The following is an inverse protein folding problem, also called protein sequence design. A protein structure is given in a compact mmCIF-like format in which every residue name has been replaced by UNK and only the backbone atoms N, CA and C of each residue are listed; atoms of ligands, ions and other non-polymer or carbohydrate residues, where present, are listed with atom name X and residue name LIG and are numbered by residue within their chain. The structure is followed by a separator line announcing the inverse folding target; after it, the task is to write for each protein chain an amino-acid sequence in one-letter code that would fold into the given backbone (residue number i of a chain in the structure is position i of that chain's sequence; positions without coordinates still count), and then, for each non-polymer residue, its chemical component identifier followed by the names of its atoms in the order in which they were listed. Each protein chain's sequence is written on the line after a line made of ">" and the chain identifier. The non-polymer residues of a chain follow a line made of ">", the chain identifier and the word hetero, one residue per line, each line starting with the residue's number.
data_IF_455914148404
#
_entry.id   IF_455914148404
#
_cell.length_a   1.000
_cell.length_b   1.000
_cell.length_c   1.000
_cell.angle_alpha   90.00
_cell.angle_beta   90.00
_cell.angle_gamma   90.00
#
_symmetry.space_group_name_H-M   'P 1'
#
loop_
_entity.id
_entity.type
_entity.pdbx_description
1 polymer ?
#
# COMPACT_ATOMS: atom_id res chain seq x y z
N UNK A 1 19.58 -8.80 16.31
CA UNK A 1 20.10 -7.80 15.41
C UNK A 1 19.76 -9.75 14.59
N UNK A 2 19.17 -9.40 13.15
CA UNK A 2 18.98 -10.34 12.65
C UNK A 2 19.61 -10.86 11.32
N UNK A 3 19.92 -11.57 10.59
CA UNK A 3 20.74 -11.68 8.99
C UNK A 3 19.68 -11.39 7.83
N UNK A 4 20.24 -10.52 7.02
CA UNK A 4 19.67 -9.81 6.19
C UNK A 4 19.18 -10.88 4.64
N UNK A 5 18.98 -11.86 4.80
CA UNK A 5 18.62 -13.01 3.64
C UNK A 5 17.50 -13.55 4.81
N UNK A 6 17.30 -13.92 6.14
CA UNK A 6 16.54 -14.35 6.76
C UNK A 6 15.29 -13.47 6.43
N UNK A 7 15.69 -12.46 6.89
CA UNK A 7 14.51 -11.29 6.59
C UNK A 7 14.01 -11.47 5.36
N UNK A 8 14.91 -11.08 4.58
CA UNK A 8 14.35 -11.47 2.96
C UNK A 8 13.51 -12.63 2.20
N UNK A 9 14.21 -13.94 2.83
CA UNK A 9 13.44 -15.07 2.69
C UNK A 9 11.94 -15.02 3.44
N UNK A 10 11.80 -14.73 4.70
CA UNK A 10 10.77 -14.28 5.54
C UNK A 10 9.44 -13.65 4.89
N UNK A 11 10.17 -12.66 4.13
CA UNK A 11 9.33 -11.32 3.37
C UNK A 11 8.68 -11.70 2.34
N UNK A 12 9.40 -13.00 1.17
CA UNK A 12 9.39 -13.69 0.19
C UNK A 12 8.22 -14.74 0.29
N UNK A 13 8.82 -15.41 1.49
CA UNK A 13 7.35 -16.31 2.17
C UNK A 13 6.05 -15.96 1.94
N UNK A 14 6.00 -14.81 3.24
CA UNK A 14 4.69 -14.03 3.52
C UNK A 14 3.82 -13.02 2.61
N UNK A 15 4.83 -12.49 1.67
CA UNK A 15 4.82 -11.78 0.25
C UNK A 15 5.02 -12.44 -1.14
N UNK A 16 4.35 -13.44 -1.61
CA UNK A 16 4.51 -14.36 -2.75
C UNK A 16 4.34 -13.61 -3.82
N UNK A 17 5.97 -13.56 -4.76
CA UNK A 17 5.85 -12.65 -5.69
C UNK A 17 5.34 -13.17 -7.11
N UNK A 18 5.02 -14.65 -7.22
CA UNK A 18 4.60 -15.26 -8.44
C UNK A 18 3.23 -14.79 -8.30
N UNK A 19 2.42 -15.12 -7.26
CA UNK A 19 0.64 -14.98 -7.65
C UNK A 19 -0.23 -13.72 -8.28
N UNK A 20 0.69 -12.90 -8.65
CA UNK A 20 -0.01 -11.62 -8.50
C UNK A 20 0.77 -10.97 -9.84
N UNK A 21 0.46 -10.47 -11.64
CA UNK A 21 1.27 -10.42 -12.24
C UNK A 21 1.34 -8.85 -11.83
N UNK A 22 2.51 -8.30 -11.53
CA UNK A 22 3.08 -6.97 -11.06
C UNK A 22 3.85 -6.67 -11.85
N UNK A 23 3.53 -4.95 -12.40
CA UNK A 23 4.66 -4.23 -12.90
C UNK A 23 6.10 -3.37 -11.98
N UNK A 24 5.74 -4.19 -11.05
CA UNK A 24 6.82 -3.79 -9.51
C UNK A 24 7.71 -4.85 -10.19
N UNK A 25 9.25 -5.02 -9.72
CA UNK A 25 10.54 -6.01 -9.48
C UNK A 25 10.28 -5.91 -8.01
N UNK A 26 9.32 -6.83 -7.44
CA UNK A 26 9.20 -7.50 -5.73
C UNK A 26 10.30 -7.83 -4.99
N UNK A 27 10.56 -7.90 -4.13
CA UNK A 27 11.72 -8.74 -3.64
C UNK A 27 13.61 -7.61 -2.98
N UNK A 28 14.12 -7.98 -2.67
CA UNK A 28 15.15 -7.56 -2.31
C UNK A 28 16.06 -6.89 -4.06
N UNK A 29 15.64 -5.30 -4.19
CA UNK A 29 16.37 -4.50 -5.10
C UNK A 29 17.61 -4.13 -5.06
N UNK A 30 18.22 -4.13 -3.94
CA UNK A 30 19.50 -3.26 -3.41
C UNK A 30 19.99 -4.02 -2.40
N UNK A 31 21.01 -4.37 -2.48
CA UNK A 31 22.00 -5.55 -1.48
C UNK A 31 22.75 -3.99 -0.45
N UNK A 32 22.50 -4.65 0.69
CA UNK A 32 23.67 -4.00 1.65
C UNK A 32 24.26 -4.71 2.99
N UNK A 33 24.07 -4.17 3.96
CA UNK A 33 25.31 -5.00 5.33
C UNK A 33 24.07 -6.14 5.42
N UNK A 34 25.09 -7.17 5.68
CA UNK A 34 24.44 -8.97 5.82
C UNK A 34 23.29 -9.29 7.59
N UNK A 35 24.25 -8.22 8.64
CA UNK A 35 23.48 -7.89 9.62
C UNK A 35 22.55 -6.70 9.78
N UNK A 36 20.96 -6.93 10.20
CA UNK A 36 20.17 -5.93 10.59
C UNK A 36 19.91 -5.59 11.88
N UNK A 37 20.00 -4.69 12.47
CA UNK A 37 19.57 -4.40 13.30
C UNK A 37 18.32 -3.04 14.01
N UNK A 38 18.16 -1.99 12.55
CA UNK A 38 17.21 -1.49 12.52
C UNK A 38 16.70 -1.33 10.86
N UNK A 39 15.54 -1.49 10.44
CA UNK A 39 14.79 -1.81 9.54
C UNK A 39 14.46 -0.30 9.56
N UNK A 40 13.78 0.25 8.66
CA UNK A 40 13.27 1.36 7.96
C UNK A 40 12.00 0.45 6.76
N UNK A 41 10.80 1.30 7.61
CA UNK A 41 9.37 1.30 6.83
C UNK A 41 9.63 2.54 6.04
N UNK A 42 8.65 2.56 4.68
CA UNK A 42 8.12 3.68 4.17
C UNK A 42 7.21 3.33 2.69
N UNK A 43 6.65 4.14 2.49
CA UNK A 43 5.47 3.72 1.36
C UNK A 43 6.00 4.32 0.10
N UNK A 44 6.97 4.98 -0.15
CA UNK A 44 7.77 4.97 -1.35
C UNK A 44 9.34 4.99 -1.27
N UNK A 45 9.90 4.39 -2.11
CA UNK A 45 11.79 4.55 -2.77
C UNK A 45 11.83 5.84 -3.19
N UNK A 46 11.78 7.09 -2.03
CA UNK A 46 12.40 8.38 -2.12
C UNK A 46 13.93 8.85 -1.78
N UNK A 47 14.51 9.11 -2.42
CA UNK A 47 15.71 10.11 -2.03
C UNK A 47 15.76 10.62 -0.10
N UNK A 48 14.48 11.11 -0.24
CA UNK A 48 14.84 11.81 1.50
C UNK A 48 14.77 10.44 2.07
N UNK A 49 13.62 9.49 1.86
CA UNK A 49 13.18 8.15 3.02
C UNK A 49 14.82 7.63 3.12
N UNK A 50 15.86 7.18 2.20
CA UNK A 50 16.64 6.96 2.41
C UNK A 50 17.95 7.69 3.03
N UNK A 51 18.18 8.96 2.90
CA UNK A 51 18.67 9.80 3.68
C UNK A 51 17.94 9.61 5.08
N UNK A 52 16.74 9.77 5.58
CA UNK A 52 16.79 9.55 7.16
C UNK A 52 16.73 8.63 7.33
N UNK A 53 16.38 7.33 6.77
CA UNK A 53 17.33 6.12 7.25
C UNK A 53 18.24 6.10 7.68
N UNK A 54 19.45 6.73 6.90
CA UNK A 54 20.66 6.33 6.93
C UNK A 54 21.16 7.30 8.21
N UNK A 55 20.37 8.48 8.51
CA UNK A 55 20.55 9.24 9.49
C UNK A 55 19.64 8.20 11.04
N UNK A 56 19.26 7.33 10.85
CA UNK A 56 18.44 6.12 11.73
C UNK A 56 19.77 4.94 11.99
N UNK A 57 20.49 5.07 11.04
CA UNK A 57 21.50 3.95 10.85
C UNK A 57 20.85 2.74 10.55
N UNK A 58 19.83 3.00 9.86
CA UNK A 58 19.10 1.82 9.08
C UNK A 58 20.20 0.74 8.74
N UNK A 59 19.75 -0.65 8.26
CA UNK A 59 20.54 -1.41 7.65
C UNK A 59 20.08 -2.42 6.72
N UNK A 60 18.41 -1.83 6.58
CA UNK A 60 16.92 -2.34 5.76
C UNK A 60 16.30 -1.64 5.67
N UNK A 61 15.71 -1.24 4.19
CA UNK A 61 14.45 -0.46 4.02
C UNK A 61 13.31 -1.45 3.07
N UNK A 62 12.38 -1.31 3.82
CA UNK A 62 11.15 -2.12 3.05
C UNK A 62 10.04 -0.89 2.79
N UNK A 63 9.97 -0.84 1.55
CA UNK A 63 8.60 -0.22 0.90
C UNK A 63 7.51 -0.54 -0.04
N UNK A 64 6.11 0.08 -0.18
CA UNK A 64 5.48 -0.27 -1.05
C UNK A 64 6.12 -0.47 -2.47
N UNK A 65 6.42 1.06 -2.87
CA UNK A 65 7.04 1.34 -4.11
C UNK A 65 8.43 1.29 -4.25
N UNK A 66 8.70 0.71 -4.42
CA UNK A 66 10.08 0.10 -4.93
C UNK A 66 10.37 1.22 -6.39
N UNK A 67 11.97 1.25 -6.20
CA UNK A 67 13.15 1.71 -7.59
C UNK A 67 12.23 1.20 -8.99
N UNK A 68 12.50 -0.41 -9.08
CA UNK A 68 12.87 -0.91 -10.02
C UNK A 68 10.95 -1.23 -10.62
N UNK A 69 10.62 -0.90 -12.03
CA UNK A 69 9.48 -0.85 -12.31
C UNK A 69 9.83 -1.57 -13.95
N UNK A 70 8.79 -2.64 -14.77
CA UNK A 70 8.93 -3.15 -15.97
C UNK A 70 8.77 -2.08 -16.78
N UNK A 71 8.45 -0.53 -16.76
CA UNK A 71 8.31 0.26 -17.96
C UNK A 71 9.14 1.74 -17.26
N UNK A 72 10.17 1.12 -16.36
CA UNK A 72 11.14 2.20 -15.61
C UNK A 72 12.54 2.69 -16.19
N UNK A 73 12.95 3.09 -16.33
CA UNK A 73 14.57 2.64 -17.27
C UNK A 73 15.72 2.64 -16.39
N UNK A 74 16.47 1.48 -16.72
CA UNK A 74 17.12 0.57 -15.91
C UNK A 74 18.69 1.37 -15.52
N UNK A 75 18.76 2.38 -16.17
CA UNK A 75 19.96 3.56 -16.12
C UNK A 75 20.07 3.58 -15.14
N UNK A 76 21.17 3.84 -14.31
CA UNK A 76 21.28 4.36 -12.85
C UNK A 76 22.44 5.59 -13.15
N UNK A 77 21.42 6.80 -13.43
CA UNK A 77 21.98 7.86 -13.99
C UNK A 77 21.70 9.59 -13.52
N UNK A 78 21.75 10.82 -13.45
CA UNK A 78 21.60 11.49 -13.47
C UNK A 78 20.94 11.50 -11.89
N UNK A 79 19.75 12.04 -11.53
CA UNK A 79 18.69 11.72 -10.27
C UNK A 79 18.63 10.20 -9.91
N UNK A 80 19.05 9.43 -10.43
CA UNK A 80 18.61 7.93 -9.78
C UNK A 80 20.01 7.51 -9.26
N UNK A 81 21.03 8.11 -10.31
CA UNK A 81 22.46 7.64 -9.70
C UNK A 81 22.57 8.16 -8.05
N UNK A 82 21.95 9.64 -7.81
CA UNK A 82 22.37 10.34 -7.03
C UNK A 82 20.97 9.89 -5.47
N UNK A 83 20.15 9.24 -6.19
CA UNK A 83 19.35 8.38 -5.03
C UNK A 83 20.29 6.65 -4.40
N UNK A 84 20.20 6.07 -5.40
CA UNK A 84 20.97 4.78 -5.33
C UNK A 84 22.28 4.63 -4.45
N UNK A 85 23.21 6.14 -4.49
CA UNK A 85 24.33 6.01 -3.97
C UNK A 85 23.99 6.70 -2.80
N UNK A 86 23.20 7.10 -2.05
CA UNK A 86 22.68 6.95 -0.64
C UNK A 86 22.54 5.55 0.58
N UNK A 87 21.50 4.65 -0.72
CA UNK A 87 22.04 3.25 -0.62
C UNK A 87 23.03 2.50 -0.14
N UNK A 88 23.90 2.56 -1.18
CA UNK A 88 25.28 2.06 -1.65
C UNK A 88 26.27 2.68 -0.54
N UNK A 89 26.30 4.10 -0.61
CA UNK A 89 27.11 4.44 0.47
C UNK A 89 27.06 3.95 2.03
N UNK A 90 25.94 3.85 2.25
CA UNK A 90 25.08 3.47 3.65
C UNK A 90 25.10 2.04 4.10
N UNK A 91 25.16 1.11 2.64
CA UNK A 91 25.23 -0.18 2.88
C UNK A 91 23.77 -0.56 3.49
N UNK A 92 22.72 0.08 3.00
CA UNK A 92 21.30 -0.28 2.91
C UNK A 92 20.71 -1.07 1.84
N UNK A 93 20.17 -1.97 2.65
CA UNK A 93 19.55 -3.31 1.84
C UNK A 93 17.81 -2.38 1.32
N UNK A 94 17.39 -2.35 0.26
CA UNK A 94 15.82 -1.74 -0.48
C UNK A 94 15.24 -2.88 -0.39
N UNK A 95 14.33 -3.52 -0.09
CA UNK A 95 13.08 -4.65 -0.45
C UNK A 95 12.05 -3.99 -0.45
N UNK A 96 11.63 -4.06 -2.26
CA UNK A 96 9.90 -3.49 -1.90
C UNK A 96 8.61 -4.70 -1.90
N UNK A 97 7.58 -4.82 -1.79
CA UNK A 97 6.49 -5.32 -1.92
C UNK A 97 5.47 -4.31 -2.50
N UNK A 98 4.89 -4.60 -3.60
CA UNK A 98 3.94 -3.98 -4.72
C UNK A 98 2.56 -4.21 -4.20
N UNK A 99 2.25 -5.27 -4.85
CA UNK A 99 0.42 -5.89 -4.90
C UNK A 99 0.83 -7.08 -4.08
N UNK A 100 1.74 -7.56 -3.89
CA UNK A 100 1.96 -8.81 -2.93
C UNK A 100 1.56 -8.03 -1.52
N UNK A 101 2.07 -7.04 -0.74
CA UNK A 101 1.99 -6.19 -0.01
C UNK A 101 0.21 -5.85 0.07
N UNK A 102 -0.40 -5.09 -0.91
CA UNK A 102 -1.91 -4.67 -1.01
C UNK A 102 -2.44 -5.77 -0.92
N UNK A 103 -2.59 -6.92 -1.18
CA UNK A 103 -3.43 -8.27 -1.70
C UNK A 103 -3.08 -8.60 0.09
N UNK A 104 -2.24 -8.87 0.98
CA UNK A 104 -1.92 -9.60 1.81
C UNK A 104 -3.31 -9.84 2.99
N UNK A 105 -3.47 -10.89 3.09
CA UNK A 105 -5.14 -10.80 4.33
C UNK A 105 -4.83 -10.18 5.30
N UNK A 106 -4.00 -10.19 6.05
CA UNK A 106 -3.84 -9.98 7.15
C UNK A 106 -2.88 -8.91 7.47
N UNK A 107 -1.87 -8.35 6.77
CA UNK A 107 -1.27 -6.58 6.98
C UNK A 107 -1.42 -5.91 5.72
N UNK A 108 -2.34 -6.52 5.02
CA UNK A 108 -1.71 -5.81 3.34
C UNK A 108 -2.79 -4.46 3.79
N UNK A 109 -2.50 -3.33 2.51
CA UNK A 109 -3.08 -2.03 2.57
C UNK A 109 -4.43 -2.51 2.77
N UNK A 110 -5.06 -3.06 1.55
CA UNK A 110 -6.76 -3.18 1.34
C UNK A 110 -7.47 -3.91 2.74
N UNK A 111 -6.90 -4.81 3.21
CA UNK A 111 -6.94 -5.55 4.46
C UNK A 111 -7.33 -4.54 5.92
N UNK A 112 -6.23 -3.36 5.59
CA UNK A 112 -6.30 -2.59 6.76
C UNK A 112 -6.91 -1.73 7.06
N UNK A 113 -7.29 -0.75 5.55
CA UNK A 113 -8.70 -0.01 5.25
C UNK A 113 -9.86 -0.72 5.42
N UNK A 114 -9.92 -2.13 5.39
CA UNK A 114 -11.22 -2.59 5.46
C UNK A 114 -11.26 -3.03 7.24
N UNK A 115 -10.65 -2.96 8.13
CA UNK A 115 -10.11 -3.63 9.23
C UNK A 115 -10.52 -1.59 9.82
N UNK A 116 -10.28 -0.64 9.26
CA UNK A 116 -10.88 0.58 9.88
C UNK A 116 -12.32 0.80 10.00
N UNK A 117 -13.05 0.23 9.52
CA UNK A 117 -14.47 0.09 8.72
C UNK A 117 -15.32 -1.03 9.77
N UNK A 118 -14.68 -1.90 10.17
CA UNK A 118 -15.12 -3.04 10.84
C UNK A 118 -15.57 -3.60 9.59
N UNK A 119 -15.12 -3.76 8.88
CA UNK A 119 -15.69 -4.74 7.81
C UNK A 119 -15.08 -5.77 7.29
N UNK A 120 -16.04 -6.94 6.68
CA UNK A 120 -15.23 -8.41 7.00
C UNK A 120 -15.13 -8.74 5.13
N UNK A 121 -14.41 -9.02 5.25
CA UNK A 121 -13.87 -9.57 3.60
C UNK A 121 -15.42 -10.52 3.12
N UNK A 122 -15.57 -10.30 1.95
CA UNK A 122 -16.90 -10.54 1.20
C UNK A 122 -16.53 -11.31 -0.09
N UNK A 123 -15.37 -11.01 -0.76
CA UNK A 123 -14.70 -11.19 -1.92
C UNK A 123 -13.65 -10.29 -2.40
N UNK A 124 -13.32 -10.69 -3.43
CA UNK A 124 -12.23 -9.67 -4.38
C UNK A 124 -12.34 -9.07 -5.63
N UNK A 125 -11.85 -8.24 -5.99
CA UNK A 125 -11.49 -7.42 -7.31
C UNK A 125 -10.25 -6.61 -7.52
N UNK A 126 -9.92 -6.17 -8.68
CA UNK A 126 -8.92 -5.67 -8.87
C UNK A 126 -7.98 -6.81 -9.81
N UNK A 127 -8.14 -7.12 -10.69
CA UNK A 127 -7.75 -8.05 -11.73
C UNK A 127 -6.39 -8.33 -11.94
N UNK A 128 -5.04 -9.24 -11.82
CA UNK A 128 -4.01 -8.64 -12.43
C UNK A 128 -3.35 -10.23 -12.66
N UNK A 129 -3.97 -10.55 -13.69
CA UNK A 129 -3.81 -11.90 -14.80
C UNK A 129 -4.91 -12.82 -13.93
N UNK A 130 -4.51 -14.05 -13.21
CA UNK A 130 -4.93 -14.48 -12.50
C UNK A 130 -5.55 -14.38 -10.68
N UNK A 131 -4.48 -13.74 -10.75
CA UNK A 131 -4.73 -13.22 -9.46
C UNK A 131 -5.15 -11.63 -9.27
N UNK A 132 -5.52 -11.11 -7.85
CA UNK A 132 -6.39 -9.74 -7.87
C UNK A 132 -5.99 -9.00 -6.63
N UNK A 133 -5.23 -7.87 -6.51
CA UNK A 133 -5.06 -7.03 -5.70
C UNK A 133 -5.85 -6.11 -4.48
N UNK A 134 -6.90 -6.36 -4.47
CA UNK A 134 -8.29 -5.78 -3.66
C UNK A 134 -9.12 -6.49 -3.13
N UNK A 135 -10.05 -6.16 -2.27
CA UNK A 135 -10.93 -6.85 -1.59
C UNK A 135 -12.32 -5.77 -1.40
N UNK A 136 -13.18 -6.72 -1.69
CA UNK A 136 -15.31 -6.29 -1.03
C UNK A 136 -15.08 -6.50 0.21
N UNK A 137 -15.85 -5.99 0.91
CA UNK A 137 -16.06 -6.46 2.42
C UNK A 137 -17.48 -5.80 2.62
N UNK A 138 -17.66 -6.50 3.83
CA UNK A 138 -19.38 -6.24 4.25
C UNK A 138 -18.90 -5.53 5.75
N UNK A 139 -20.02 -4.76 5.75
CA UNK A 139 -20.31 -3.46 7.26
C UNK A 139 -21.68 -3.90 7.30
N UNK A 140 -21.52 -5.11 8.51
CA UNK A 140 -23.11 -5.67 9.07
C UNK A 140 -23.80 -4.66 9.26
N UNK A 141 -23.49 -3.67 10.30
CA UNK A 141 -24.89 -2.79 10.90
C UNK A 141 -25.19 -1.78 9.45
N UNK A 142 -24.30 -1.51 8.66
CA UNK A 142 -24.34 -0.68 7.54
C UNK A 142 -23.67 1.16 8.23
N UNK A 143 -23.18 1.89 7.53
CA UNK A 143 -22.98 2.77 7.97
C UNK A 143 -23.14 3.95 7.30
N UNK A 144 -23.70 5.16 7.38
CA UNK A 144 -23.86 6.33 6.93
C UNK A 144 -22.27 6.97 6.35
N UNK A 145 -22.45 7.37 5.13
CA UNK A 145 -21.16 8.16 4.46
C UNK A 145 -20.48 9.17 5.35
N UNK A 146 -20.75 10.17 5.63
CA UNK A 146 -20.33 11.34 6.57
C UNK A 146 -19.61 10.40 7.92
N UNK A 147 -20.08 9.12 8.70
CA UNK A 147 -19.25 8.62 9.62
C UNK A 147 -18.03 7.13 8.77
N UNK A 148 -18.14 7.22 7.85
CA UNK A 148 -16.97 6.10 6.84
C UNK A 148 -16.00 7.21 6.85
N UNK A 149 -15.91 8.59 6.23
CA UNK A 149 -15.19 10.17 6.55
C UNK A 149 -14.62 9.94 7.27
N UNK A 150 -15.58 10.53 8.44
CA UNK A 150 -14.68 9.92 9.84
C UNK A 150 -13.62 9.57 9.87
N UNK A 151 -14.16 8.28 10.09
CA UNK A 151 -13.62 7.01 10.30
C UNK A 151 -12.03 6.75 9.71
N UNK A 152 -11.94 7.29 8.02
CA UNK A 152 -10.94 7.39 7.26
C UNK A 152 -10.65 8.76 7.26
N UNK A 153 -10.58 9.74 7.71
CA UNK A 153 -9.83 10.86 7.95
C UNK A 153 -9.11 10.83 9.28
N UNK A 154 -9.75 10.50 10.17
CA UNK A 154 -9.27 9.63 11.47
C UNK A 154 -7.89 8.57 11.17
N UNK A 155 -8.21 7.72 10.94
CA UNK A 155 -7.40 6.32 10.85
C UNK A 155 -6.31 6.91 9.66
N UNK A 156 -6.23 7.18 8.52
CA UNK A 156 -5.64 7.43 7.57
C UNK A 156 -5.17 8.81 7.78
N UNK A 157 -5.27 10.05 8.75
CA UNK A 157 -4.73 11.42 9.00
C UNK A 157 -4.55 12.02 7.63
N UNK A 158 -5.56 12.15 7.11
CA UNK A 158 -5.86 12.27 5.64
C UNK A 158 -7.81 13.55 5.70
N UNK A 159 -7.42 14.15 4.42
CA UNK A 159 -9.02 14.63 4.08
C UNK A 159 -9.17 14.03 2.77
N UNK A 160 -10.68 13.03 3.07
CA UNK A 160 -11.19 12.30 1.86
C UNK A 160 -12.21 13.18 1.18
N UNK A 161 -12.34 12.87 -0.37
CA UNK A 161 -13.00 13.66 -0.90
C UNK A 161 -14.19 12.47 -1.13
N UNK A 162 -15.56 12.88 -1.04
CA UNK A 162 -16.73 11.64 -1.28
C UNK A 162 -17.27 12.02 -2.59
N UNK A 163 -18.26 11.38 -3.21
CA UNK A 163 -19.10 11.69 -4.17
C UNK A 163 -20.23 10.51 -3.32
N UNK A 164 -20.88 10.87 -2.89
CA UNK A 164 -22.00 10.57 -2.42
C UNK A 164 -23.52 10.31 -3.52
N UNK A 165 -23.58 9.18 -4.70
CA UNK A 165 -24.39 9.21 -5.54
C UNK A 165 -25.24 7.58 -5.29
N UNK A 166 -24.93 7.20 -4.75
CA UNK A 166 -25.04 6.04 -3.82
C UNK A 166 -26.48 6.12 -2.73
N UNK A 167 -26.52 4.52 -2.36
CA UNK A 167 -27.39 4.81 -0.84
C UNK A 167 -27.48 4.88 -0.60
N UNK A 168 -27.86 5.49 0.76
CA UNK A 168 -27.74 6.34 2.42
C UNK A 168 -27.05 5.78 3.62
N UNK A 169 -27.01 4.05 3.74
CA UNK A 169 -26.74 3.27 4.49
C UNK A 169 -26.00 2.20 3.71
N UNK A 170 -24.43 1.95 4.12
CA UNK A 170 -24.02 1.55 3.16
C UNK A 170 -23.27 0.09 3.82
N UNK A 171 -23.40 -0.78 3.33
CA UNK A 171 -23.22 -2.08 3.77
C UNK A 171 -22.27 -2.95 2.75
N UNK A 172 -22.00 -2.39 1.69
CA UNK A 172 -21.30 -3.42 1.01
C UNK A 172 -19.92 -2.25 0.46
N UNK A 173 -18.94 -2.60 0.83
CA UNK A 173 -17.69 -1.80 0.10
C UNK A 173 -16.40 -3.05 -0.44
N UNK A 174 -16.51 -1.51 -1.89
CA UNK A 174 -14.67 -2.43 -3.01
C UNK A 174 -13.72 -1.63 -2.32
N UNK A 175 -12.42 -1.93 -1.32
CA UNK A 175 -11.23 -0.69 -1.51
C UNK A 175 -10.37 -1.20 -1.88
N UNK A 176 -9.34 -0.57 -3.16
CA UNK A 176 -8.25 -0.46 -3.52
C UNK A 176 -7.17 0.89 -2.91
N UNK A 177 -6.41 1.10 -2.01
CA UNK A 177 -5.11 1.39 -1.96
C UNK A 177 -4.53 1.96 -3.54
N UNK A 178 -4.20 3.36 -3.49
CA UNK A 178 -3.80 3.81 -4.08
C UNK A 178 -4.28 4.45 -5.50
N UNK A 179 -3.93 4.25 -6.61
CA UNK A 179 -4.40 4.46 -7.36
C UNK A 179 -5.35 3.36 -7.90
N UNK A 180 -6.33 2.85 -7.97
CA UNK A 180 -7.57 2.38 -8.31
C UNK A 180 -8.41 2.74 -9.97
N UNK A 181 -7.84 3.93 -9.81
CA UNK A 181 -8.17 4.50 -11.81
C UNK A 181 -9.78 3.84 -11.84
N UNK A 182 -9.87 4.24 -13.42
CA UNK A 182 -11.14 3.44 -14.03
C UNK A 182 -10.93 1.90 -13.84
N UNK A 183 -10.09 1.17 -13.93
CA UNK A 183 -10.31 0.00 -14.56
C UNK A 183 -10.95 -0.88 -12.87
N UNK A 184 -10.23 -0.25 -11.52
CA UNK A 184 -10.76 -1.19 -10.73
C UNK A 184 -12.01 -0.13 -10.28
N UNK A 185 -12.64 0.88 -10.43
CA UNK A 185 -13.97 1.57 -10.24
C UNK A 185 -14.64 1.04 -11.28
N UNK A 186 -14.93 0.79 -12.44
CA UNK A 186 -15.41 -0.63 -13.14
C UNK A 186 -15.88 -2.04 -12.69
N UNK A 187 -14.70 -2.54 -12.46
CA UNK A 187 -14.77 -3.85 -11.67
C UNK A 187 -15.71 -3.77 -10.25
N UNK A 188 -15.50 -2.93 -9.23
CA UNK A 188 -16.64 -2.63 -8.29
C UNK A 188 -17.45 -2.27 -9.07
N UNK A 189 -17.89 -1.66 -9.43
CA UNK A 189 -19.77 -1.72 -10.22
C UNK A 189 -20.06 -3.03 -10.61
N UNK A 190 -19.16 -3.90 -11.00
CA UNK A 190 -19.64 -5.45 -11.49
C UNK A 190 -19.86 -5.75 -10.29
N UNK A 191 -19.17 -5.93 -9.24
CA UNK A 191 -19.08 -6.17 -7.78
C UNK A 191 -20.49 -5.40 -6.90
N UNK A 192 -21.31 -4.49 -7.75
CA UNK A 192 -22.17 -4.13 -7.30
C UNK A 192 -22.48 -3.40 -6.11
N UNK A 193 -21.40 -3.25 -5.45
CA UNK A 193 -21.02 -2.37 -4.25
C UNK A 193 -21.69 -1.10 -4.01
N UNK A 194 -21.72 -0.76 -2.96
CA UNK A 194 -22.37 0.49 -2.31
C UNK A 194 -21.56 1.63 -2.35
N UNK A 195 -20.21 1.36 -1.79
CA UNK A 195 -19.58 1.89 -2.06
C UNK A 195 -18.14 1.81 -2.30
N UNK A 196 -17.18 2.47 -3.36
CA UNK A 196 -15.96 2.61 -3.97
C UNK A 196 -14.77 3.33 -2.80
N UNK A 197 -13.58 2.76 -2.88
CA UNK A 197 -12.91 3.13 -1.71
C UNK A 197 -12.04 3.34 -2.83
N UNK A 198 -11.31 4.69 -3.07
CA UNK A 198 -9.55 4.36 -3.81
C UNK A 198 -8.48 5.61 -3.13
N UNK A 199 -7.51 5.69 -3.14
CA UNK A 199 -6.64 6.69 -3.18
C UNK A 199 -6.54 7.64 -4.24
N UNK A 200 -6.06 7.74 -4.95
CA UNK A 200 -5.70 8.89 -6.22
C UNK A 200 -7.56 8.98 -6.80
N UNK A 201 -7.61 10.45 -6.72
CA UNK A 201 -9.09 10.99 -7.45
C UNK A 201 -9.14 10.47 -9.19
N UNK A 202 -10.01 10.35 -9.72
CA UNK A 202 -10.12 9.96 -10.98
C UNK A 202 -10.78 9.97 -11.64
N UNK A 203 -11.38 10.58 -13.10
CA UNK A 203 -12.41 11.71 -13.52
C UNK A 203 -13.41 10.44 -13.85
N UNK A 204 -14.00 9.62 -12.74
CA UNK A 204 -15.40 8.91 -12.52
C UNK A 204 -16.34 9.56 -12.29
N UNK A 205 -16.46 10.61 -12.38
CA UNK A 205 -17.98 11.25 -11.31
C UNK A 205 -19.31 11.18 -12.23
N UNK A 206 -19.10 11.40 -13.22
CA UNK A 206 -20.40 11.24 -14.48
C UNK A 206 -20.57 9.24 -14.16
N UNK A 207 -19.64 8.17 -14.42
CA UNK A 207 -19.85 7.19 -14.41
C UNK A 207 -20.56 6.27 -12.63
N UNK A 208 -19.79 7.47 -11.62
CA UNK A 208 -20.55 7.18 -10.34
C UNK A 208 -21.91 7.42 -10.17
N UNK A 209 -21.65 8.97 -10.49
CA UNK A 209 -23.74 9.37 -10.65
C UNK A 209 -24.28 8.80 -11.45
N UNK A 210 -23.95 7.83 -12.49
CA UNK A 210 -25.12 7.44 -13.52
C UNK A 210 -25.31 5.99 -12.80
N UNK A 211 -24.37 5.35 -12.61
CA UNK A 211 -24.24 3.80 -11.56
C UNK A 211 -25.12 4.05 -10.37
N UNK A 212 -25.34 5.14 -9.78
CA UNK A 212 -25.86 5.58 -8.35
C UNK A 212 -24.54 4.82 -7.51
N UNK A 213 -23.64 4.68 -7.91
CA UNK A 213 -22.33 4.61 -6.82
C UNK A 213 -21.77 5.66 -5.92
N UNK A 214 -21.72 5.15 -4.73
CA UNK A 214 -20.83 6.21 -3.74
C UNK A 214 -19.44 6.09 -3.83
N UNK A 215 -18.30 7.06 -4.35
CA UNK A 215 -17.23 6.75 -3.93
C UNK A 215 -16.03 7.93 -3.24
N UNK A 216 -15.19 7.11 -2.30
CA UNK A 216 -14.79 7.92 -1.52
C UNK A 216 -12.75 7.93 -2.08
N UNK A 217 -12.44 9.23 -2.65
CA UNK A 217 -10.82 9.24 -2.74
C UNK A 217 -10.34 10.02 -1.35
N UNK A 218 -9.40 8.86 -0.73
CA UNK A 218 -8.81 8.81 0.42
C UNK A 218 -7.37 9.22 0.34
N UNK A 219 -6.49 9.62 -0.59
CA UNK A 219 -5.23 9.55 -0.74
C UNK A 219 -4.55 8.88 -1.30
N UNK A 220 -3.59 8.58 -2.12
CA UNK A 220 -2.80 7.59 -2.47
C UNK A 220 -1.92 7.20 -1.45
N UNK A 221 -0.77 8.01 -1.24
CA UNK A 221 0.15 7.59 0.62
C UNK A 221 -0.22 7.44 1.28
N UNK A 222 -1.49 7.99 1.57
CA UNK A 222 -2.56 8.20 2.80
C UNK A 222 -2.91 6.69 2.84
N UNK A 223 -3.28 6.40 1.98
CA UNK A 223 -3.80 5.11 2.47
C UNK A 223 -2.92 3.76 2.18
N UNK A 224 -1.93 3.27 1.80
CA UNK A 224 -0.88 2.89 1.25
C UNK A 224 0.14 2.91 2.23
N UNK A 225 -0.11 3.70 3.25
CA UNK A 225 0.80 4.03 4.87
C UNK A 225 0.63 2.36 5.95
N UNK A 226 -0.74 1.92 5.55
CA UNK A 226 -1.26 1.27 6.21
C UNK A 226 -0.47 -0.56 6.31
N UNK A 227 -0.38 -0.81 5.08
CA UNK A 227 0.66 -2.04 5.03
C UNK A 227 2.08 -2.27 5.35
N UNK A 228 3.04 -0.69 5.39
CA UNK A 228 4.24 -1.08 5.28
C UNK A 228 4.37 -0.65 7.04
N UNK A 229 3.27 0.12 7.67
CA UNK A 229 3.34 -0.20 9.39
C UNK A 229 2.93 -1.42 9.89
N UNK A 230 1.91 -1.99 9.17
CA UNK A 230 1.56 -3.23 9.79
C UNK A 230 2.58 -4.88 9.54
N UNK A 231 3.49 -4.58 8.56
CA UNK A 231 4.81 -5.52 8.46
C UNK A 231 5.15 -4.99 9.15
N UNK A 232 5.88 -3.33 8.98
CA UNK A 232 7.09 -3.19 10.39
C UNK A 232 6.77 -3.64 11.69
N UNK A 233 5.35 -3.73 12.07
CA UNK A 233 5.20 -4.38 13.55
C UNK A 233 5.35 -5.57 13.52
N UNK A 234 4.93 -6.26 12.76
CA UNK A 234 5.48 -8.35 12.96
C UNK A 234 6.64 -8.24 12.31
N UNK A 235 7.33 -7.30 11.73
CA UNK A 235 9.24 -7.52 11.57
C UNK A 235 9.53 -7.42 13.24
N UNK A 236 9.04 -6.49 13.82
CA UNK A 236 9.93 -5.97 14.79
C UNK A 236 9.76 -7.34 16.18
N UNK A 237 8.40 -7.66 16.03
CA UNK A 237 7.79 -8.90 16.72
C UNK A 237 8.82 -10.11 16.37
N UNK A 238 8.79 -10.51 15.43
CA UNK A 238 9.22 -11.59 14.58
C UNK A 238 11.14 -11.68 14.41
N UNK A 239 11.92 -10.85 14.29
CA UNK A 239 13.08 -10.58 14.26
C UNK A 239 13.99 -10.01 15.51
N UNK A 240 13.10 -9.20 16.31
CA UNK A 240 13.38 -8.74 17.60
C UNK A 240 14.40 -7.32 17.62
N UNK A 241 13.85 -7.04 16.20
CA UNK A 241 14.64 -5.82 15.55
C UNK A 241 14.08 -4.61 15.62
N UNK A 242 14.67 -3.63 16.11
CA UNK A 242 14.34 -2.25 15.56
C UNK A 242 13.86 -1.53 14.28
N UNK A 243 12.32 -1.31 14.37
CA UNK A 243 11.73 -0.71 13.35
C UNK A 243 10.88 0.22 13.25
N UNK A 244 11.28 1.07 12.45
CA UNK A 244 11.13 3.12 12.36
C UNK A 244 10.32 3.21 11.15
N UNK A 245 8.44 2.97 11.10
CA UNK A 245 8.10 3.86 10.08
C UNK A 245 8.80 5.19 9.79
N UNK A 246 9.40 5.79 8.53
CA UNK A 246 9.50 7.38 8.45
C UNK A 246 8.57 7.50 7.24
N UNK A 247 7.55 8.61 7.45
CA UNK A 247 6.60 8.77 6.32
C UNK A 247 6.78 10.27 5.94
N UNK A 248 7.06 10.24 4.90
CA UNK A 248 7.41 11.02 3.79
C UNK A 248 6.09 11.63 3.11
N UNK A 249 5.23 12.47 3.41
CA UNK A 249 3.79 12.60 2.76
C UNK A 249 3.82 13.40 1.61
N UNK A 250 3.03 13.08 0.20
CA UNK A 250 3.16 13.48 -0.75
C UNK A 250 2.27 14.95 -0.98
N UNK A 251 1.58 15.08 -0.12
CA UNK A 251 0.33 16.31 -0.03
C UNK A 251 -0.83 15.78 -1.02
N UNK A 252 -0.99 14.35 -1.51
CA UNK A 252 -1.51 13.56 -2.55
C UNK A 252 -2.59 12.55 -1.93
#
# INVERSE_FOLDING_TARGET
>A
MAQRDAITMYLDEILPVTDIDDPSFNGLQVEGKETVNTIVTGVTAGKELFIRAAELEAQYIIVHHGHYWRYGTPAIAGWEKRRIDVLLQNNISLYASHLPLDKHPQIGNNIQLLNLLNAEISGDFSKHGEGSSSYTGMIMRGKHMEEIVSILNEGLQTKCISLPFGPAIIRTVAVCSGGGGYKAFAEALDAKVDLFITGDTAEIYNDAKDSGTNVIFAGHHATERLGVKALGELLQKTFEVRVEFVDVPTGL
#
